data_IF_743993376103
#
_entry.id   IF_743993376103
#
_cell.length_a   1.000
_cell.length_b   1.000
_cell.length_c   1.000
_cell.angle_alpha   90.00
_cell.angle_beta   90.00
_cell.angle_gamma   90.00
#
_symmetry.space_group_name_H-M   'P 1'
#
loop_
_entity.id
_entity.type
_entity.pdbx_description
1 polymer ?
#
# COMPACT_ATOMS: atom_id res chain seq x y z
N UNK A 1 9.32 23.83 17.01
CA UNK A 1 8.39 23.06 16.73
C UNK A 1 8.25 23.32 15.08
N UNK A 2 8.71 22.31 14.27
CA UNK A 2 8.71 22.41 12.57
C UNK A 2 7.38 22.37 12.65
N UNK A 3 7.00 23.16 11.75
CA UNK A 3 5.54 23.61 11.15
C UNK A 3 5.47 22.79 10.33
N UNK A 4 5.35 21.22 10.15
CA UNK A 4 4.52 19.81 9.26
C UNK A 4 3.79 20.71 8.21
N UNK A 5 3.75 20.74 7.00
CA UNK A 5 3.05 20.80 6.15
C UNK A 5 1.83 19.60 5.51
N UNK A 6 1.34 19.32 5.89
CA UNK A 6 -0.31 18.16 5.59
C UNK A 6 -0.52 18.49 4.14
N UNK A 7 -0.52 18.04 3.16
CA UNK A 7 -0.98 17.75 1.98
C UNK A 7 -2.49 17.35 1.66
N UNK A 8 -3.60 18.10 1.87
CA UNK A 8 -5.12 17.00 1.66
C UNK A 8 -5.89 17.12 0.34
N UNK A 9 -6.09 15.43 0.48
CA UNK A 9 -6.84 15.75 -1.21
C UNK A 9 -8.21 14.91 -0.86
N UNK A 10 -9.13 15.97 -1.33
CA UNK A 10 -10.10 15.08 -1.48
C UNK A 10 -11.67 14.74 -2.70
N UNK A 11 -11.60 13.66 -2.81
CA UNK A 11 -12.53 13.00 -3.72
C UNK A 11 -13.73 12.82 -3.26
N UNK A 12 -14.70 12.92 -4.59
CA UNK A 12 -16.00 12.81 -4.82
C UNK A 12 -16.38 11.07 -4.11
N UNK A 13 -15.39 10.33 -4.13
CA UNK A 13 -16.09 8.90 -3.51
C UNK A 13 -14.37 8.08 -3.13
N UNK A 14 -15.32 6.51 -2.52
CA UNK A 14 -13.24 5.66 -2.16
C UNK A 14 -12.66 4.95 -3.54
N UNK A 15 -13.40 5.69 -4.94
CA UNK A 15 -12.69 4.68 -5.91
C UNK A 15 -11.55 5.78 -6.48
N UNK A 16 -12.05 7.00 -6.58
CA UNK A 16 -11.43 8.25 -6.85
C UNK A 16 -10.08 8.20 -6.23
N UNK A 17 -10.64 8.83 -4.48
CA UNK A 17 -9.49 8.62 -3.26
C UNK A 17 -8.64 7.16 -3.25
N UNK A 18 -8.94 6.09 -3.19
CA UNK A 18 -8.12 5.02 -3.93
C UNK A 18 -6.64 4.72 -4.96
N UNK A 19 -7.87 5.56 -6.10
CA UNK A 19 -6.80 5.64 -7.32
C UNK A 19 -5.85 6.66 -7.21
N UNK A 20 -6.05 7.53 -6.73
CA UNK A 20 -5.22 8.66 -6.31
C UNK A 20 -3.75 8.27 -5.69
N UNK A 21 -4.28 7.89 -4.08
CA UNK A 21 -3.73 7.36 -3.25
C UNK A 21 -2.81 6.37 -4.29
N UNK A 22 -2.82 5.45 -4.84
CA UNK A 22 -2.57 4.00 -5.44
C UNK A 22 -1.46 5.09 -6.63
N UNK A 23 -1.99 5.77 -6.84
CA UNK A 23 -1.02 6.44 -8.26
C UNK A 23 0.23 7.11 -7.78
N UNK A 24 0.29 7.67 -6.50
CA UNK A 24 1.22 8.46 -5.78
C UNK A 24 2.16 7.83 -4.73
N UNK A 25 1.36 7.04 -4.01
CA UNK A 25 2.01 5.96 -3.89
C UNK A 25 3.13 4.63 -4.59
N UNK A 26 2.36 4.61 -6.28
CA UNK A 26 3.22 3.45 -6.99
C UNK A 26 4.22 4.58 -7.84
N UNK A 27 3.99 5.61 -7.69
CA UNK A 27 5.38 6.82 -8.59
C UNK A 27 6.51 6.73 -7.77
N UNK A 28 6.13 6.47 -6.17
CA UNK A 28 7.64 6.56 -5.21
C UNK A 28 7.69 5.29 -5.54
N UNK A 29 7.25 3.56 -5.38
CA UNK A 29 7.97 2.56 -5.88
C UNK A 29 8.26 2.65 -7.52
N UNK A 30 7.90 2.72 -7.94
CA UNK A 30 8.02 2.73 -9.02
C UNK A 30 9.78 3.87 -9.58
N UNK A 31 9.72 4.66 -9.09
CA UNK A 31 10.88 5.67 -9.25
C UNK A 31 12.46 4.64 -8.80
N UNK A 32 11.69 4.65 -7.25
CA UNK A 32 13.11 3.05 -6.82
C UNK A 32 13.00 1.95 -7.01
N UNK A 33 11.90 1.37 -7.31
CA UNK A 33 12.16 -0.15 -7.80
C UNK A 33 12.91 -0.32 -9.08
N UNK A 34 11.95 0.64 -10.07
CA UNK A 34 12.30 0.07 -11.17
C UNK A 34 13.38 1.27 -12.32
N UNK A 35 13.15 2.63 -11.85
CA UNK A 35 13.88 3.77 -12.31
C UNK A 35 15.93 3.40 -11.59
N UNK A 36 15.44 3.33 -10.17
CA UNK A 36 16.96 2.99 -9.50
C UNK A 36 17.14 1.94 -9.37
N UNK A 37 16.45 1.00 -9.55
CA UNK A 37 16.80 -0.53 -9.56
C UNK A 37 17.12 -0.25 -7.94
N UNK A 38 16.52 0.22 -6.77
CA UNK A 38 16.97 0.11 -5.30
C UNK A 38 15.80 -1.28 -4.72
N UNK A 39 16.21 -1.60 -3.98
CA UNK A 39 15.06 -2.12 -2.70
C UNK A 39 14.71 -1.44 -1.82
N UNK A 40 13.09 -1.48 -1.59
CA UNK A 40 12.80 -0.69 -0.89
C UNK A 40 12.04 -1.27 0.44
N UNK A 41 11.61 -0.72 1.48
CA UNK A 41 10.73 -1.08 2.22
C UNK A 41 9.25 -0.87 2.74
N UNK A 42 8.06 -1.45 2.31
CA UNK A 42 6.91 -0.58 2.47
C UNK A 42 6.23 -1.40 3.27
N UNK A 43 5.27 -0.42 4.08
CA UNK A 43 4.33 -1.16 4.74
C UNK A 43 2.99 -0.32 4.67
N UNK A 44 2.09 -1.92 4.65
CA UNK A 44 0.60 -1.52 4.09
C UNK A 44 0.00 -1.71 5.38
N UNK A 45 -1.13 -1.12 5.47
CA UNK A 45 -2.49 -1.21 5.99
C UNK A 45 -3.51 -1.86 5.53
N UNK A 46 -3.80 -2.80 6.64
CA UNK A 46 -5.17 -3.56 6.18
C UNK A 46 -6.41 -3.32 6.31
N UNK A 47 -7.22 -2.89 5.96
CA UNK A 47 -8.47 -2.37 6.72
C UNK A 47 -9.67 -2.32 5.47
N UNK A 48 -10.94 -2.54 5.06
CA UNK A 48 -11.76 -2.24 3.50
C UNK A 48 -11.43 -0.77 3.16
N UNK A 49 -10.77 0.63 3.99
CA UNK A 49 -10.52 1.02 3.23
C UNK A 49 -9.71 1.37 2.63
N UNK A 50 -8.76 0.18 2.37
CA UNK A 50 -7.73 0.20 1.20
C UNK A 50 -8.06 -0.90 0.45
N UNK A 51 -9.32 -1.24 0.27
CA UNK A 51 -9.48 -2.30 -0.68
C UNK A 51 -9.02 -1.55 -2.19
N UNK A 52 -10.11 0.10 -2.64
CA UNK A 52 -9.67 0.69 -3.71
C UNK A 52 -8.37 1.27 -3.92
N UNK A 53 -7.45 1.36 -2.90
CA UNK A 53 -6.12 1.27 -2.91
C UNK A 53 -5.06 0.45 -3.44
N UNK A 54 -5.28 -0.59 -2.65
CA UNK A 54 -4.46 -1.86 -2.75
C UNK A 54 -5.29 -2.83 -4.26
N UNK A 55 -6.05 -2.43 -4.44
CA UNK A 55 -6.20 -2.83 -5.99
C UNK A 55 -5.78 -1.91 -7.26
N UNK A 56 -5.92 -0.62 -7.21
CA UNK A 56 -5.18 0.09 -7.81
C UNK A 56 -3.46 0.14 -8.42
N UNK A 57 -3.25 0.14 -6.57
CA UNK A 57 -1.79 0.12 -6.88
C UNK A 57 -1.11 -1.86 -7.09
N UNK A 58 -1.85 -2.53 -7.05
CA UNK A 58 -1.45 -3.86 -7.63
C UNK A 58 -1.45 -4.15 -9.41
N UNK A 59 -2.10 -3.06 -9.80
CA UNK A 59 -2.30 -2.96 -11.26
C UNK A 59 -0.96 -2.35 -11.41
N UNK A 60 -0.27 -1.69 -10.94
CA UNK A 60 0.91 -0.81 -12.01
C UNK A 60 1.84 -1.77 -12.03
N UNK A 61 2.31 -1.81 -13.09
CA UNK A 61 3.23 -2.87 -13.86
C UNK A 61 4.62 -2.21 -14.21
N UNK A 62 5.03 -0.91 -13.75
CA UNK A 62 5.89 -0.34 -13.47
C UNK A 62 6.55 -0.50 -11.99
N UNK A 63 6.01 -1.14 -11.12
CA UNK A 63 6.14 -1.66 -10.09
C UNK A 63 7.46 -2.70 -9.93
N UNK A 64 8.41 -3.35 -9.62
CA UNK A 64 9.43 -4.27 -9.58
C UNK A 64 9.36 -4.90 -8.16
N UNK A 65 7.85 -5.53 -8.39
CA UNK A 65 7.40 -6.24 -6.76
C UNK A 65 8.81 -6.92 -6.09
N UNK A 66 9.75 -7.37 -6.91
CA UNK A 66 10.93 -8.39 -6.39
C UNK A 66 11.95 -7.29 -6.11
N UNK A 67 11.99 -6.17 -5.74
CA UNK A 67 12.52 -5.77 -4.74
C UNK A 67 12.11 -4.52 -3.94
N UNK A 68 10.74 -5.07 -3.52
CA UNK A 68 9.68 -4.61 -2.40
C UNK A 68 9.99 -5.77 -1.15
N UNK A 69 10.29 -5.41 0.09
CA UNK A 69 10.10 -6.24 1.31
C UNK A 69 8.63 -5.39 1.71
N UNK A 70 8.11 -5.97 1.75
CA UNK A 70 6.73 -5.49 1.97
C UNK A 70 6.03 -6.30 3.60
N UNK A 71 5.59 -5.37 4.56
CA UNK A 71 5.24 -5.97 5.80
C UNK A 71 3.49 -4.55 5.80
N UNK A 72 2.70 -5.57 6.95
CA UNK A 72 1.80 -5.08 7.79
C UNK A 72 2.15 -4.11 8.28
N UNK A 73 0.95 -3.19 8.93
CA UNK A 73 1.48 -2.49 10.05
C UNK A 73 1.35 -3.08 11.30
N UNK A 74 0.73 -3.69 11.69
CA UNK A 74 -0.23 -4.60 12.76
C UNK A 74 -0.37 -5.78 12.46
N UNK A 75 -1.02 -6.36 13.41
CA UNK A 75 -1.37 -7.93 13.52
C UNK A 75 -2.72 -8.30 15.19
N UNK A 76 -3.64 -8.73 14.93
CA UNK A 76 -4.05 -9.50 15.39
C UNK A 76 -4.04 -10.41 16.29
N UNK A 77 -3.47 -10.08 17.91
CA UNK A 77 -3.41 -11.55 18.51
C UNK A 77 -4.00 -12.66 18.99
N UNK A 78 -3.47 -13.76 18.82
CA UNK A 78 -4.35 -15.17 19.16
C UNK A 78 -5.31 -16.04 17.92
N UNK A 79 -4.68 -15.26 16.64
CA UNK A 79 -5.09 -15.59 15.50
C UNK A 79 -4.30 -16.63 15.17
N UNK A 80 -4.98 -18.05 14.93
CA UNK A 80 -3.75 -18.55 14.03
C UNK A 80 -3.15 -18.41 12.70
N UNK A 81 -2.03 -18.84 12.16
CA UNK A 81 -1.89 -19.01 10.72
C UNK A 81 -2.36 -19.26 10.05
N UNK A 82 -2.65 -18.15 8.86
CA UNK A 82 -3.64 -18.16 7.93
C UNK A 82 -4.97 -18.18 8.25
N UNK A 83 -5.27 -17.66 9.38
CA UNK A 83 -6.99 -17.12 9.72
C UNK A 83 -7.40 -16.43 8.30
N UNK A 84 -8.29 -15.90 8.45
CA UNK A 84 -8.10 -14.93 6.86
C UNK A 84 -8.69 -13.62 7.27
N UNK A 85 -8.72 -13.48 8.52
CA UNK A 85 -8.55 -12.26 9.05
C UNK A 85 -7.17 -11.64 10.11
N UNK A 86 -6.24 -12.40 9.46
CA UNK A 86 -5.43 -12.19 9.49
C UNK A 86 -4.65 -10.82 8.50
N UNK A 87 -3.88 -9.59 8.96
CA UNK A 87 -3.83 -8.55 7.70
C UNK A 87 -2.40 -8.99 7.20
N UNK A 88 -1.74 -10.29 7.21
CA UNK A 88 -1.13 -11.03 6.25
C UNK A 88 -1.90 -11.67 5.22
N UNK A 89 -2.96 -12.28 5.89
CA UNK A 89 -3.65 -13.17 4.64
C UNK A 89 -4.82 -11.92 3.58
N UNK A 90 -5.34 -10.98 4.22
CA UNK A 90 -5.66 -9.88 4.02
C UNK A 90 -4.70 -9.31 2.65
N UNK A 91 -3.68 -8.72 2.81
CA UNK A 91 -2.71 -8.53 2.15
C UNK A 91 -2.49 -9.56 0.82
N UNK A 92 -2.42 -10.64 1.16
CA UNK A 92 -2.28 -11.69 -0.31
C UNK A 92 -3.36 -11.78 -1.10
N UNK A 93 -4.69 -11.76 -0.53
CA UNK A 93 -5.58 -11.58 -1.23
C UNK A 93 -6.21 -10.12 -2.39
N UNK A 94 -5.41 -9.18 -2.00
CA UNK A 94 -4.99 -8.04 -2.98
C UNK A 94 -4.29 -8.39 -4.12
#
# INVERSE_FOLDING_TARGET
>A
MENRKVRIFISEDNEGLGKKAAEDAGRVLEEYTSKLNKKCIAVFAAAPSQDTFLKHLSKNKNIRWENIYAFHLDEYLDLPEGHPNTFKEYLRIH
#
